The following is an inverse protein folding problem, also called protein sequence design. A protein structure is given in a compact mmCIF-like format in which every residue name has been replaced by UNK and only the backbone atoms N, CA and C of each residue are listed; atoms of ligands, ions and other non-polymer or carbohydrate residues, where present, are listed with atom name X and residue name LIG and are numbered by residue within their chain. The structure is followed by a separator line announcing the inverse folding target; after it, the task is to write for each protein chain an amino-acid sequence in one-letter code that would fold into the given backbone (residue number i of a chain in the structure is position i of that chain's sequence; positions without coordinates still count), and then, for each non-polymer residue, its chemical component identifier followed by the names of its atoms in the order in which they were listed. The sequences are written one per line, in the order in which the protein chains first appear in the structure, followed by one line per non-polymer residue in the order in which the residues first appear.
data_IF_356108800815
#
_entry.id   IF_356108800815
#
_cell.length_a   1.000
_cell.length_b   1.000
_cell.length_c   1.000
_cell.angle_alpha   90.00
_cell.angle_beta   90.00
_cell.angle_gamma   90.00
#
_symmetry.space_group_name_H-M   'P 1'
#
loop_
_entity.id
_entity.type
_entity.pdbx_description
1 polymer ?
#
# COMPACT_ATOMS: atom_id res chain seq x y z
N UNK A 1 16.31 -34.95 -7.28
CA UNK A 1 14.50 -34.74 -7.95
C UNK A 1 14.30 -33.93 -7.68
N UNK A 2 13.97 -32.56 -7.97
CA UNK A 2 13.20 -31.80 -7.49
C UNK A 2 11.33 -31.98 -8.08
N UNK A 3 10.58 -31.79 -7.37
CA UNK A 3 9.29 -32.09 -7.75
C UNK A 3 8.73 -31.33 -8.15
N UNK A 4 7.94 -31.45 -9.18
CA UNK A 4 7.27 -30.43 -10.43
C UNK A 4 5.57 -30.07 -10.30
N UNK A 5 5.62 -29.91 -8.64
CA UNK A 5 3.91 -30.16 -8.76
C UNK A 5 3.46 -28.65 -8.08
N UNK A 6 4.24 -27.61 -7.70
CA UNK A 6 4.18 -26.10 -7.11
C UNK A 6 3.87 -25.38 -8.31
N UNK A 7 2.75 -25.20 -8.91
CA UNK A 7 2.78 -24.08 -9.75
C UNK A 7 3.59 -22.58 -8.85
N UNK A 8 4.82 -22.25 -9.98
CA UNK A 8 4.76 -20.67 -8.61
C UNK A 8 3.75 -19.89 -8.63
N UNK A 9 2.67 -19.73 -7.37
CA UNK A 9 2.14 -19.02 -6.99
C UNK A 9 2.23 -17.37 -7.80
N UNK A 10 2.24 -17.09 -8.72
CA UNK A 10 2.49 -15.73 -9.08
C UNK A 10 1.75 -15.08 -7.62
N UNK A 11 2.94 -14.18 -6.95
CA UNK A 11 2.04 -13.63 -5.76
C UNK A 11 1.25 -12.44 -6.22
N UNK A 12 0.36 -12.27 -6.71
CA UNK A 12 -0.25 -11.40 -7.12
C UNK A 12 -0.08 -9.96 -6.61
N UNK A 13 0.28 -8.99 -7.22
CA UNK A 13 -0.05 -7.54 -6.67
C UNK A 13 -0.89 -7.46 -6.16
N UNK A 14 -0.53 -8.19 -4.84
CA UNK A 14 -1.60 -7.20 -3.68
C UNK A 14 -1.04 -6.54 -2.15
N UNK A 15 -1.71 -5.47 -3.01
CA UNK A 15 -1.31 -4.39 -1.93
C UNK A 15 -2.40 -4.07 -0.55
N UNK A 16 -2.20 -3.99 0.42
CA UNK A 16 -3.69 -3.34 1.75
C UNK A 16 -2.96 -2.62 2.41
N UNK A 17 -3.81 -1.96 2.61
CA UNK A 17 -3.45 -0.71 3.76
C UNK A 17 -4.78 -0.73 4.48
N UNK A 18 -4.19 -0.68 5.84
CA UNK A 18 -5.76 -0.14 6.91
C UNK A 18 -5.54 1.09 6.88
N UNK A 19 -6.53 2.12 6.20
CA UNK A 19 -7.24 3.73 6.60
C UNK A 19 -7.59 3.80 7.69
N UNK A 20 -7.60 4.85 8.39
CA UNK A 20 -8.01 5.12 9.71
C UNK A 20 -8.30 6.92 9.21
N UNK A 21 -9.37 7.27 9.66
CA UNK A 21 -9.70 8.86 9.60
C UNK A 21 -10.45 8.65 10.99
N UNK A 22 -10.06 10.15 11.50
CA UNK A 22 -10.72 10.96 12.63
C UNK A 22 -10.66 11.91 12.95
N UNK A 23 -11.45 12.59 13.62
CA UNK A 23 -11.64 14.38 14.04
C UNK A 23 -10.67 14.62 14.78
N UNK A 24 -9.71 15.47 15.18
CA UNK A 24 -8.40 16.42 16.01
C UNK A 24 -9.53 16.99 16.71
N UNK A 25 -9.63 17.45 17.90
CA UNK A 25 -9.66 18.41 18.33
C UNK A 25 -9.12 19.87 18.11
N UNK A 26 -9.69 20.81 17.48
CA UNK A 26 -9.35 21.89 17.24
C UNK A 26 -8.78 21.91 16.00
N UNK A 27 -8.65 20.84 15.31
CA UNK A 27 -7.17 20.51 13.65
C UNK A 27 -7.65 19.92 12.69
N UNK A 28 -9.31 19.97 13.25
CA UNK A 28 -10.33 19.28 11.70
C UNK A 28 -10.11 17.82 11.80
N UNK A 29 -10.59 16.98 10.41
CA UNK A 29 -10.17 15.76 9.96
C UNK A 29 -8.59 15.37 9.43
N UNK A 30 -8.15 14.71 9.96
CA UNK A 30 -6.86 13.31 10.00
C UNK A 30 -7.32 11.98 9.11
N UNK A 31 -6.29 11.82 8.34
CA UNK A 31 -5.96 10.32 7.64
C UNK A 31 -4.59 10.05 8.11
N UNK A 32 -4.95 8.72 7.88
CA UNK A 32 -3.36 8.04 7.58
C UNK A 32 -3.84 6.47 7.41
N UNK A 33 -2.58 6.43 6.61
CA UNK A 33 -2.79 5.32 5.92
C UNK A 33 -1.69 4.15 6.53
N UNK A 34 -1.85 3.13 6.53
CA UNK A 34 -1.06 1.68 6.85
C UNK A 34 -0.21 0.73 6.24
N UNK A 35 0.45 0.17 5.82
CA UNK A 35 0.63 -0.66 4.78
C UNK A 35 0.84 -2.00 5.68
N UNK A 36 -0.35 -3.21 5.06
CA UNK A 36 -0.47 -4.22 6.05
C UNK A 36 1.18 -5.25 6.44
N UNK A 37 2.09 -4.62 5.57
CA UNK A 37 3.68 -5.78 5.68
C UNK A 37 4.02 -4.55 6.85
N UNK A 38 4.17 -2.95 6.85
CA UNK A 38 5.20 -2.75 7.54
C UNK A 38 4.47 -1.85 8.92
N UNK A 39 4.83 -1.62 9.74
CA UNK A 39 5.07 -0.66 10.99
C UNK A 39 4.57 0.72 10.71
N UNK A 40 5.07 1.05 9.46
CA UNK A 40 5.46 2.72 8.84
C UNK A 40 3.78 3.16 9.04
N UNK A 41 4.04 4.34 9.17
CA UNK A 41 2.61 5.01 8.91
C UNK A 41 3.25 6.54 8.70
N UNK A 42 1.50 6.68 7.24
CA UNK A 42 1.77 7.81 6.74
C UNK A 42 0.68 8.93 6.97
N UNK A 43 0.73 9.80 7.28
CA UNK A 43 -0.06 10.76 7.86
C UNK A 43 -0.16 11.63 6.79
N UNK A 44 -1.64 12.09 6.67
CA UNK A 44 -2.20 13.33 5.49
C UNK A 44 -3.76 14.30 6.02
N UNK A 45 -3.18 15.29 5.84
CA UNK A 45 -3.81 16.26 6.38
C UNK A 45 -5.56 15.97 5.83
N UNK A 46 -5.96 15.35 4.45
CA UNK A 46 -7.37 15.20 3.97
C UNK A 46 -7.20 13.71 3.17
N UNK A 47 -8.55 13.29 2.83
CA UNK A 47 -8.79 12.04 2.11
C UNK A 47 -7.58 12.01 0.73
N UNK A 48 -7.97 13.18 0.01
CA UNK A 48 -7.61 12.96 -1.25
C UNK A 48 -6.26 12.92 -1.62
N UNK A 49 -5.51 13.48 -0.95
CA UNK A 49 -4.20 13.68 -0.69
C UNK A 49 -3.64 12.13 0.07
N UNK A 50 -3.95 11.48 0.78
CA UNK A 50 -3.93 10.04 0.75
C UNK A 50 -4.27 8.89 -0.31
N UNK A 51 -5.32 9.31 -0.88
CA UNK A 51 -5.66 8.01 -2.28
C UNK A 51 -4.68 8.43 -3.37
N UNK A 52 -4.50 9.58 -3.55
CA UNK A 52 -3.09 10.27 -4.30
C UNK A 52 -1.63 9.09 -4.06
N UNK A 53 -1.44 9.39 -3.04
CA UNK A 53 -0.21 8.62 -2.47
C UNK A 53 -0.46 7.07 -2.99
N UNK A 54 -1.33 6.09 -2.78
CA UNK A 54 -1.60 5.26 -2.74
C UNK A 54 -1.91 4.88 -4.36
N UNK A 55 -1.98 5.53 -4.84
CA UNK A 55 -2.42 5.69 -6.49
C UNK A 55 -0.45 5.40 -6.94
N UNK A 56 -0.32 6.17 -6.74
CA UNK A 56 1.48 6.85 -7.21
C UNK A 56 2.67 5.26 -6.72
N UNK A 57 1.75 5.02 -5.55
CA UNK A 57 2.37 3.72 -4.76
C UNK A 57 2.17 2.57 -5.50
N UNK A 58 0.68 2.07 -5.77
CA UNK A 58 0.63 0.84 -6.87
C UNK A 58 1.20 0.90 -8.32
N UNK A 59 1.19 2.43 -9.14
CA UNK A 59 2.11 2.76 -10.24
C UNK A 59 3.69 2.23 -10.24
N UNK A 60 4.51 2.80 -9.11
CA UNK A 60 5.43 2.41 -8.41
C UNK A 60 5.84 0.92 -8.37
N UNK A 61 4.88 0.47 -7.46
CA UNK A 61 5.59 -1.24 -7.32
C UNK A 61 5.08 -2.29 -8.50
N UNK A 62 4.21 -1.83 -9.21
CA UNK A 62 3.91 -2.65 -10.64
C UNK A 62 5.28 -1.75 -12.02
N UNK A 63 6.31 -0.96 -11.68
CA UNK A 63 7.23 -0.75 -12.30
C UNK A 63 8.62 -1.08 -11.67
N UNK A 64 8.85 -1.18 -10.68
CA UNK A 64 9.84 -2.63 -9.86
C UNK A 64 9.94 -3.73 -10.39
N UNK A 65 8.84 -4.40 -10.90
CA UNK A 65 9.72 -5.72 -10.83
C UNK A 65 9.38 -5.97 -12.60
N UNK A 66 9.16 -4.99 -13.76
CA UNK A 66 9.73 -5.33 -15.17
C UNK A 66 10.98 -4.64 -15.07
N UNK A 67 11.89 -4.12 -14.66
CA UNK A 67 13.44 -3.86 -14.35
C UNK A 67 14.14 -5.00 -13.97
N UNK A 68 13.69 -6.05 -13.11
CA UNK A 68 14.01 -7.34 -12.92
C UNK A 68 13.99 -8.72 -13.76
N UNK A 69 13.53 -8.31 -14.71
CA UNK A 69 13.42 -9.22 -15.94
C UNK A 69 14.98 -9.31 -16.79
#
# INVERSE_FOLDING_TARGET
MPDPTHPHSKQSDYHAYLLRVWREEGHGWRVSLQPTGSPERFGFADLHTALAFVEQHLRNSSQEMRHEQ
#
